data_IF_092084894416
#
_entry.id   IF_092084894416
#
_cell.length_a   1.000
_cell.length_b   1.000
_cell.length_c   1.000
_cell.angle_alpha   90.00
_cell.angle_beta   90.00
_cell.angle_gamma   90.00
#
_symmetry.space_group_name_H-M   'P 1'
#
loop_
_entity.id
_entity.type
_entity.pdbx_description
1 polymer ?
#
# COMPACT_ATOMS: atom_id res chain seq x y z
N UNK A 1 -3.49 -2.44 32.28
CA UNK A 1 -4.71 -1.46 32.08
C UNK A 1 -5.00 -1.32 30.77
N UNK A 2 -6.76 -1.49 31.04
CA UNK A 2 -7.26 -1.52 29.40
C UNK A 2 -7.11 -0.26 28.76
N UNK A 3 -6.47 0.20 27.56
CA UNK A 3 -6.56 1.05 26.76
C UNK A 3 -7.98 1.01 26.31
N UNK A 4 -8.97 2.10 26.49
CA UNK A 4 -10.22 2.43 26.26
C UNK A 4 -10.28 2.75 25.20
N UNK A 5 -10.81 2.17 24.07
CA UNK A 5 -11.18 2.68 22.94
C UNK A 5 -12.40 2.63 22.87
N UNK A 6 -13.23 4.19 22.75
CA UNK A 6 -14.62 4.80 22.82
C UNK A 6 -14.86 5.53 21.80
N UNK A 7 -16.29 5.71 20.84
CA UNK A 7 -16.79 6.35 20.44
C UNK A 7 -16.26 7.28 20.29
N UNK A 8 -15.96 8.51 19.77
CA UNK A 8 -15.99 10.08 20.49
C UNK A 8 -16.06 10.84 19.53
N UNK A 9 -16.75 12.23 19.35
CA UNK A 9 -16.59 13.62 18.97
C UNK A 9 -15.25 14.03 19.29
N UNK A 10 -14.44 14.34 17.77
CA UNK A 10 -13.25 15.20 17.79
C UNK A 10 -13.41 16.51 17.38
N UNK A 11 -13.52 17.46 17.88
CA UNK A 11 -13.39 18.79 17.51
C UNK A 11 -11.71 19.22 17.41
N UNK A 12 -11.06 19.40 16.39
CA UNK A 12 -9.87 19.54 15.72
C UNK A 12 -9.47 21.40 15.66
N UNK A 13 -8.39 21.69 16.50
CA UNK A 13 -7.85 23.29 16.42
C UNK A 13 -6.59 23.19 15.43
N UNK A 14 -6.48 23.90 14.44
CA UNK A 14 -5.86 23.61 13.83
C UNK A 14 -4.61 24.58 13.80
N UNK A 15 -4.35 25.61 14.38
CA UNK A 15 -3.62 26.40 14.99
C UNK A 15 -3.36 26.34 16.38
N UNK A 16 -1.79 26.84 16.76
CA UNK A 16 -1.43 27.10 17.69
C UNK A 16 -2.10 28.13 18.40
N UNK A 17 -3.09 27.36 19.78
CA UNK A 17 -3.72 29.18 20.76
C UNK A 17 -3.09 29.29 22.14
N UNK A 18 -2.81 30.29 22.59
CA UNK A 18 -2.36 30.59 24.02
C UNK A 18 -3.69 29.53 25.23
N UNK A 19 -2.86 29.71 25.98
CA UNK A 19 -3.88 28.57 26.70
C UNK A 19 -5.19 29.40 27.49
N UNK A 20 -5.46 30.63 27.32
CA UNK A 20 -6.46 31.00 27.81
C UNK A 20 -7.81 31.06 26.78
N UNK A 21 -6.81 30.90 25.64
CA UNK A 21 -8.13 30.91 24.46
C UNK A 21 -8.94 29.27 24.31
N UNK A 22 -7.89 28.89 24.61
CA UNK A 22 -8.20 27.16 25.23
C UNK A 22 -9.13 27.05 25.67
N UNK A 23 -8.59 27.65 27.31
CA UNK A 23 -9.96 27.50 28.09
C UNK A 23 -11.05 27.83 27.54
N UNK A 24 -11.27 29.17 26.98
CA UNK A 24 -12.34 29.52 26.82
C UNK A 24 -12.73 29.10 25.80
N UNK A 25 -12.62 28.36 24.56
CA UNK A 25 -13.35 27.18 23.72
C UNK A 25 -13.46 26.18 24.48
N UNK A 26 -12.99 25.66 24.92
CA UNK A 26 -12.96 24.59 25.96
C UNK A 26 -14.47 24.85 26.81
N UNK A 27 -14.34 25.86 27.12
CA UNK A 27 -16.28 25.76 27.87
C UNK A 27 -16.74 26.13 27.35
N UNK A 28 -16.71 27.16 25.47
CA UNK A 28 -17.81 27.02 24.53
C UNK A 28 -18.41 25.73 24.27
N UNK A 29 -17.64 24.89 23.96
CA UNK A 29 -17.78 24.19 23.27
C UNK A 29 -18.56 23.28 24.66
N UNK A 30 -18.55 22.71 25.53
CA UNK A 30 -19.38 22.31 26.76
C UNK A 30 -20.23 22.66 26.33
N UNK A 31 -20.46 24.09 26.66
CA UNK A 31 -21.57 25.06 26.86
C UNK A 31 -22.77 24.56 25.40
N UNK A 32 -22.32 24.17 24.16
CA UNK A 32 -22.63 23.70 23.30
C UNK A 32 -23.35 22.73 23.14
N UNK A 33 -22.04 21.90 23.68
CA UNK A 33 -22.42 20.41 23.65
C UNK A 33 -23.93 19.78 24.32
N UNK A 34 -24.14 20.58 25.80
CA UNK A 34 -25.02 20.63 26.36
C UNK A 34 -26.60 20.21 25.29
N UNK A 35 -27.01 21.08 24.46
CA UNK A 35 -28.29 21.12 24.05
C UNK A 35 -28.19 19.97 23.00
N UNK A 36 -27.66 19.32 22.67
CA UNK A 36 -27.43 17.84 22.28
C UNK A 36 -28.37 17.03 22.64
N UNK A 37 -29.98 16.42 21.79
CA UNK A 37 -30.47 16.08 22.50
C UNK A 37 -30.37 14.30 22.00
N UNK A 38 -30.35 13.57 23.16
CA UNK A 38 -30.54 11.97 22.49
C UNK A 38 -29.69 11.00 23.61
N UNK A 39 -29.47 9.86 23.58
CA UNK A 39 -28.43 9.42 24.14
C UNK A 39 -26.92 9.49 24.04
N UNK A 40 -26.22 9.88 25.32
CA UNK A 40 -24.96 10.41 25.56
C UNK A 40 -23.99 9.13 25.37
N UNK A 41 -23.58 9.23 24.07
CA UNK A 41 -23.28 7.53 23.68
C UNK A 41 -21.38 7.70 23.36
N UNK A 42 -21.25 9.21 22.87
CA UNK A 42 -19.78 9.42 22.53
C UNK A 42 -19.12 10.29 23.77
N UNK A 43 -17.82 9.91 23.70
CA UNK A 43 -17.27 11.30 24.22
C UNK A 43 -16.77 12.35 23.38
N UNK A 44 -16.90 13.33 24.32
CA UNK A 44 -16.47 14.61 23.46
C UNK A 44 -14.99 14.93 23.96
N UNK A 45 -14.54 15.32 22.71
CA UNK A 45 -12.63 15.24 22.81
C UNK A 45 -12.49 16.38 21.59
N UNK A 46 -11.16 17.53 22.33
CA UNK A 46 -10.82 18.29 22.10
C UNK A 46 -8.88 18.13 21.57
N UNK A 47 -9.30 18.15 20.45
CA UNK A 47 -7.64 17.84 19.63
C UNK A 47 -6.98 19.14 19.13
N UNK A 48 -5.80 19.64 20.04
CA UNK A 48 -4.93 21.35 19.84
C UNK A 48 -3.71 20.60 19.42
N UNK A 49 -2.95 21.87 18.92
CA UNK A 49 -2.01 21.84 18.35
C UNK A 49 -0.80 22.58 19.98
N UNK A 50 0.33 21.89 20.29
CA UNK A 50 1.05 21.82 20.91
C UNK A 50 1.39 23.74 20.33
N UNK A 51 2.55 22.67 19.33
CA UNK A 51 3.53 23.18 18.02
C UNK A 51 3.33 22.82 16.82
N UNK A 52 3.99 23.25 15.71
CA UNK A 52 3.87 22.79 14.45
C UNK A 52 3.82 21.31 14.41
N UNK A 53 4.70 20.56 14.99
CA UNK A 53 4.43 18.95 14.94
C UNK A 53 3.85 18.01 16.19
N UNK A 54 3.18 18.95 17.18
CA UNK A 54 2.83 18.10 18.35
C UNK A 54 1.29 18.46 18.74
N UNK A 55 0.98 17.32 18.88
CA UNK A 55 -0.85 17.52 19.48
C UNK A 55 -1.28 16.81 20.29
N UNK A 56 -2.50 17.71 20.85
CA UNK A 56 -2.76 17.05 22.71
C UNK A 56 -3.92 16.95 21.91
N UNK A 57 -4.61 16.25 23.33
CA UNK A 57 -6.31 15.64 23.48
C UNK A 57 -6.36 15.96 24.88
N UNK A 58 -7.46 16.11 24.74
CA UNK A 58 -8.03 16.65 25.98
C UNK A 58 -9.77 15.95 26.15
N UNK A 59 -10.45 15.06 27.07
CA UNK A 59 -11.57 14.87 27.38
C UNK A 59 -12.02 15.91 27.51
N UNK A 60 -13.44 16.51 27.27
CA UNK A 60 -14.44 18.01 27.29
C UNK A 60 -15.59 17.17 28.28
N UNK A 61 -15.53 16.16 29.27
CA UNK A 61 -16.36 16.16 30.24
C UNK A 61 -17.23 15.13 29.69
N UNK A 62 -18.53 14.69 30.21
CA UNK A 62 -19.46 13.62 29.94
C UNK A 62 -20.02 12.93 28.39
N UNK A 63 -20.29 12.00 28.36
CA UNK A 63 -20.51 11.62 26.89
C UNK A 63 -21.78 12.43 26.52
N UNK A 64 -22.02 12.78 25.16
CA UNK A 64 -22.87 13.16 24.47
C UNK A 64 -23.14 12.68 23.46
N UNK A 65 -24.94 12.59 22.98
CA UNK A 65 -25.41 11.88 21.99
C UNK A 65 -24.54 12.57 20.47
N UNK A 66 -24.78 11.45 19.26
CA UNK A 66 -24.56 11.91 17.97
C UNK A 66 -26.01 13.07 17.75
N UNK A 67 -24.86 14.40 17.01
CA UNK A 67 -25.94 15.24 16.60
C UNK A 67 -25.05 15.67 15.66
N UNK A 68 -25.93 15.20 14.20
CA UNK A 68 -24.66 15.79 13.25
C UNK A 68 -24.70 17.43 12.83
N UNK A 69 -26.42 17.84 13.00
CA UNK A 69 -26.60 19.39 13.18
C UNK A 69 -26.00 20.04 14.01
N UNK A 70 -26.10 19.58 15.61
CA UNK A 70 -25.03 20.38 16.77
C UNK A 70 -23.40 20.60 16.42
N UNK A 71 -23.41 19.58 15.74
CA UNK A 71 -21.80 18.81 15.36
C UNK A 71 -21.55 20.41 14.10
N UNK A 72 -22.16 20.10 12.87
CA UNK A 72 -22.16 21.38 11.88
C UNK A 72 -22.43 23.25 12.45
N UNK A 73 -23.30 23.44 13.68
CA UNK A 73 -23.24 24.54 14.24
C UNK A 73 -22.22 24.55 14.90
N UNK A 74 -21.32 23.76 15.46
CA UNK A 74 -20.51 23.90 16.79
C UNK A 74 -19.26 24.46 15.48
N UNK A 75 -18.65 23.85 14.74
CA UNK A 75 -17.78 24.07 13.76
C UNK A 75 -18.33 25.80 12.79
N UNK A 76 -19.11 25.78 12.73
CA UNK A 76 -19.59 27.24 12.14
C UNK A 76 -19.66 28.43 12.90
N UNK A 77 -19.94 28.21 14.24
CA UNK A 77 -19.69 28.76 15.35
C UNK A 77 -18.37 29.27 15.65
N UNK A 78 -17.38 28.63 16.16
CA UNK A 78 -16.05 28.42 16.76
C UNK A 78 -15.04 28.58 15.92
N UNK A 79 -14.75 29.99 15.05
CA UNK A 79 -13.80 30.09 14.27
C UNK A 79 -12.34 29.48 14.24
N UNK A 80 -11.73 28.73 15.63
CA UNK A 80 -10.85 27.93 16.27
C UNK A 80 -10.65 26.64 15.39
N UNK A 81 -11.65 26.35 15.33
CA UNK A 81 -11.96 24.89 14.69
C UNK A 81 -11.95 24.84 13.58
N UNK A 82 -11.25 23.48 12.84
CA UNK A 82 -10.66 23.19 11.37
C UNK A 82 -11.82 22.32 11.22
N UNK A 83 -12.00 21.29 11.97
CA UNK A 83 -12.78 20.53 11.88
C UNK A 83 -13.84 19.58 13.16
N UNK A 84 -14.93 18.67 12.98
CA UNK A 84 -15.41 18.33 13.73
C UNK A 84 -15.75 17.04 13.21
N UNK A 85 -15.29 15.59 14.03
CA UNK A 85 -15.58 14.20 13.39
C UNK A 85 -16.12 13.56 14.53
N UNK A 86 -16.83 12.71 13.85
CA UNK A 86 -17.48 11.62 14.83
C UNK A 86 -16.31 10.51 14.37
N UNK A 87 -15.75 9.88 15.68
CA UNK A 87 -15.13 8.68 15.47
C UNK A 87 -15.58 7.06 16.23
N UNK A 88 -15.44 6.04 15.76
CA UNK A 88 -16.28 4.64 16.12
C UNK A 88 -15.43 3.99 17.30
N UNK A 89 -14.30 4.55 16.95
CA UNK A 89 -13.02 4.28 17.68
C UNK A 89 -11.67 5.24 18.10
N UNK A 90 -11.84 6.25 18.59
CA UNK A 90 -10.52 6.75 19.36
C UNK A 90 -9.87 6.12 20.36
N UNK A 91 -8.40 6.45 20.68
CA UNK A 91 -7.56 6.54 21.15
C UNK A 91 -7.37 8.09 22.13
N UNK A 92 -7.80 8.29 23.10
CA UNK A 92 -7.45 9.76 23.42
C UNK A 92 -6.48 10.55 24.40
N UNK A 93 -5.52 9.12 24.48
CA UNK A 93 -4.02 9.19 24.46
C UNK A 93 -2.90 9.18 23.73
N UNK A 94 -3.19 8.75 22.71
CA UNK A 94 -2.08 8.50 21.67
C UNK A 94 -2.78 9.54 20.13
N UNK A 95 -3.81 9.65 20.81
CA UNK A 95 -4.57 10.89 19.36
C UNK A 95 -4.35 9.97 18.05
N UNK A 96 -4.88 8.86 17.82
CA UNK A 96 -4.89 8.14 16.99
C UNK A 96 -5.27 8.04 16.73
N UNK A 97 -6.82 8.11 15.35
CA UNK A 97 -7.87 7.12 15.11
C UNK A 97 -7.01 5.39 14.34
N UNK A 98 -7.17 4.38 15.62
CA UNK A 98 -7.15 3.32 15.12
C UNK A 98 -7.83 2.69 14.32
N UNK A 99 -7.45 2.57 12.93
CA UNK A 99 -7.75 1.87 11.64
C UNK A 99 -8.30 0.99 12.34
N UNK A 100 -10.19 0.45 11.99
CA UNK A 100 -10.55 -0.34 12.87
C UNK A 100 -10.03 -1.56 12.02
N UNK A 101 -9.54 -2.41 12.08
CA UNK A 101 -8.76 -3.53 11.79
C UNK A 101 -9.72 -4.33 12.98
N UNK A 102 -11.26 -4.56 12.76
CA UNK A 102 -11.81 -5.53 13.53
C UNK A 102 -11.40 -6.95 12.88
N UNK A 103 -10.04 -7.42 13.15
CA UNK A 103 -9.95 -8.90 13.65
C UNK A 103 -10.39 -8.97 14.69
N UNK A 104 -11.74 -10.29 14.70
CA UNK A 104 -12.35 -11.01 16.19
C UNK A 104 -13.36 -10.21 16.76
N UNK A 105 -14.91 -10.73 16.40
CA UNK A 105 -15.96 -10.53 17.14
C UNK A 105 -17.44 -10.45 16.38
N UNK A 106 -18.13 -11.57 15.54
CA UNK A 106 -19.35 -11.45 15.04
C UNK A 106 -19.75 -10.22 13.72
N UNK A 107 -19.16 -10.08 12.93
CA UNK A 107 -19.67 -9.87 11.77
C UNK A 107 -20.30 -11.43 11.00
N UNK A 108 -21.63 -11.50 10.88
CA UNK A 108 -22.76 -12.39 10.17
C UNK A 108 -21.53 -12.60 9.23
N UNK A 109 -20.53 -14.46 8.84
CA UNK A 109 -20.31 -14.32 7.53
C UNK A 109 -20.84 -13.64 6.41
N UNK A 110 -20.58 -12.79 5.60
CA UNK A 110 -20.98 -11.98 4.85
C UNK A 110 -21.63 -13.57 3.96
N UNK A 111 -23.08 -13.78 3.44
CA UNK A 111 -23.39 -14.56 3.27
C UNK A 111 -22.32 -15.35 1.84
N UNK A 112 -21.83 -16.56 1.82
CA UNK A 112 -21.10 -17.33 0.92
C UNK A 112 -21.55 -16.67 -0.31
N UNK A 113 -20.87 -16.40 -1.56
CA UNK A 113 -21.18 -16.65 -2.72
C UNK A 113 -21.94 -17.21 -2.88
N UNK A 114 -23.46 -16.68 -3.48
CA UNK A 114 -24.16 -18.22 -4.01
C UNK A 114 -23.31 -19.36 -4.71
N UNK A 115 -24.22 -20.79 -4.28
CA UNK A 115 -23.81 -21.65 -5.31
C UNK A 115 -23.79 -21.89 -6.50
N UNK A 116 -25.05 -21.01 -6.64
CA UNK A 116 -25.32 -21.29 -8.31
C UNK A 116 -24.62 -20.19 -9.18
N UNK A 117 -23.64 -19.27 -8.83
CA UNK A 117 -22.63 -18.21 -8.74
C UNK A 117 -21.69 -18.59 -8.89
N UNK A 118 -21.23 -19.76 -8.13
CA UNK A 118 -19.59 -20.34 -8.46
C UNK A 118 -19.34 -20.90 -9.20
N UNK A 119 -18.57 -20.73 -10.14
CA UNK A 119 -17.69 -21.55 -11.00
C UNK A 119 -16.35 -21.90 -10.90
N UNK A 120 -15.76 -22.80 -11.06
CA UNK A 120 -14.51 -23.06 -10.57
C UNK A 120 -13.88 -22.53 -9.38
N UNK A 121 -14.49 -22.25 -8.37
CA UNK A 121 -14.34 -21.70 -7.00
C UNK A 121 -13.86 -20.29 -7.33
N UNK A 122 -14.79 -19.51 -7.91
CA UNK A 122 -14.65 -18.30 -8.46
C UNK A 122 -16.43 -18.06 -8.69
N UNK A 123 -16.47 -16.38 -8.01
CA UNK A 123 -18.01 -16.14 -8.14
C UNK A 123 -17.98 -15.02 -9.19
N UNK A 124 -19.04 -15.52 -9.74
CA UNK A 124 -19.34 -15.00 -11.49
C UNK A 124 -19.61 -14.11 -11.60
N UNK A 125 -20.54 -13.48 -10.91
CA UNK A 125 -21.47 -12.11 -10.87
C UNK A 125 -19.75 -10.91 -10.40
N UNK A 126 -19.04 -11.44 -10.24
CA UNK A 126 -17.68 -10.30 -9.08
C UNK A 126 -17.07 -10.07 -10.56
N UNK A 127 -17.42 -11.16 -11.46
CA UNK A 127 -16.29 -11.00 -12.88
C UNK A 127 -17.29 -10.58 -14.14
N UNK A 128 -16.18 -9.24 -14.44
CA UNK A 128 -17.33 -8.76 -15.76
C UNK A 128 -17.41 -9.86 -16.88
N UNK A 129 -18.83 -9.74 -17.54
CA UNK A 129 -19.19 -11.15 -18.10
C UNK A 129 -18.10 -11.19 -19.24
N UNK A 130 -17.92 -9.83 -20.13
CA UNK A 130 -17.04 -10.53 -21.00
C UNK A 130 -16.22 -11.20 -21.09
N UNK A 131 -15.35 -10.96 -19.67
CA UNK A 131 -14.03 -11.88 -19.57
C UNK A 131 -14.06 -13.21 -18.28
N UNK A 132 -15.29 -13.45 -18.48
CA UNK A 132 -15.85 -14.96 -17.92
C UNK A 132 -15.31 -16.23 -18.65
N UNK A 133 -15.45 -15.85 -19.95
CA UNK A 133 -14.23 -17.58 -20.46
C UNK A 133 -13.01 -17.66 -19.86
N UNK A 134 -12.60 -16.82 -19.17
CA UNK A 134 -10.66 -16.89 -18.65
C UNK A 134 -10.96 -17.50 -17.25
N UNK A 135 -12.75 -18.09 -16.72
CA UNK A 135 -12.49 -18.70 -15.50
C UNK A 135 -12.29 -20.32 -15.92
N UNK A 136 -12.85 -20.00 -17.67
CA UNK A 136 -12.25 -21.70 -17.54
C UNK A 136 -11.29 -22.56 -17.69
N UNK A 137 -11.56 -23.60 -17.84
CA UNK A 137 -10.13 -24.77 -17.72
C UNK A 137 -9.08 -24.77 -19.16
N UNK A 138 -9.89 -23.95 -20.18
CA UNK A 138 -9.51 -24.28 -21.52
C UNK A 138 -8.61 -23.07 -21.57
N UNK A 139 -8.98 -21.77 -20.92
CA UNK A 139 -7.90 -20.22 -20.66
C UNK A 139 -6.76 -20.86 -19.83
N UNK A 140 -6.48 -22.36 -19.03
CA UNK A 140 -5.30 -22.46 -18.75
C UNK A 140 -4.29 -23.05 -19.76
N UNK A 141 -4.86 -23.90 -20.37
CA UNK A 141 -4.30 -24.06 -21.78
C UNK A 141 -3.78 -23.00 -22.81
N UNK A 142 -4.87 -22.12 -22.89
CA UNK A 142 -3.85 -21.45 -24.02
C UNK A 142 -2.67 -20.44 -23.07
N UNK A 143 -2.90 -20.01 -21.81
CA UNK A 143 -1.81 -19.81 -21.16
C UNK A 143 -0.73 -20.66 -21.25
N UNK A 144 -0.68 -21.67 -21.10
CA UNK A 144 0.47 -22.52 -20.89
C UNK A 144 1.56 -22.02 -22.69
N UNK A 145 0.47 -22.73 -23.54
CA UNK A 145 1.06 -22.88 -25.03
C UNK A 145 1.85 -21.43 -24.94
N UNK A 146 1.00 -19.91 -24.36
CA UNK A 146 1.69 -18.85 -24.56
C UNK A 146 3.05 -18.78 -23.31
N UNK A 147 3.18 -19.57 -22.67
CA UNK A 147 4.13 -19.12 -21.77
C UNK A 147 5.27 -20.30 -22.25
N UNK A 148 5.18 -21.22 -22.86
CA UNK A 148 5.97 -22.20 -23.81
C UNK A 148 6.20 -21.31 -24.82
N UNK A 149 5.61 -20.36 -25.56
CA UNK A 149 6.15 -19.55 -26.99
C UNK A 149 7.02 -18.44 -26.09
N UNK A 150 7.03 -17.89 -25.11
CA UNK A 150 8.34 -17.80 -24.48
C UNK A 150 9.64 -18.04 -23.78
N UNK A 151 9.55 -19.53 -23.66
CA UNK A 151 10.18 -19.89 -23.04
C UNK A 151 11.82 -20.03 -23.62
N UNK A 152 13.05 -19.40 -23.11
CA UNK A 152 14.04 -19.61 -23.21
C UNK A 152 14.27 -18.72 -23.83
N UNK A 153 13.61 -17.28 -23.65
CA UNK A 153 13.58 -16.08 -23.70
C UNK A 153 14.42 -15.71 -22.82
N UNK A 154 15.32 -14.30 -22.88
CA UNK A 154 15.82 -14.06 -23.59
C UNK A 154 16.80 -14.84 -24.28
N UNK A 155 17.14 -15.23 -25.38
CA UNK A 155 17.95 -16.16 -26.08
C UNK A 155 19.15 -15.90 -26.30
N UNK A 156 20.33 -16.71 -25.67
CA UNK A 156 21.17 -16.86 -25.32
C UNK A 156 22.69 -16.51 -26.75
N UNK A 157 21.57 -17.29 -27.65
CA UNK A 157 22.76 -17.18 -28.66
C UNK A 157 22.23 -16.21 -29.84
N UNK A 158 21.26 -15.46 -29.57
CA UNK A 158 20.85 -14.06 -29.99
C UNK A 158 21.37 -12.64 -29.43
N UNK A 159 21.47 -12.00 -30.43
CA UNK A 159 21.46 -10.21 -30.27
C UNK A 159 20.34 -9.83 -29.30
N UNK A 160 20.71 -8.51 -28.60
CA UNK A 160 19.44 -7.97 -27.79
C UNK A 160 18.38 -7.38 -28.94
N UNK A 161 18.78 -6.57 -30.22
CA UNK A 161 17.82 -6.63 -31.24
C UNK A 161 17.40 -7.76 -31.57
N UNK A 162 17.71 -8.59 -31.77
CA UNK A 162 17.24 -10.29 -32.28
C UNK A 162 16.10 -10.80 -31.60
N UNK A 163 16.28 -10.29 -30.28
CA UNK A 163 15.02 -11.16 -29.46
C UNK A 163 14.05 -9.96 -29.11
N UNK A 164 14.04 -8.62 -28.81
CA UNK A 164 13.68 -7.42 -29.32
C UNK A 164 11.91 -7.98 -30.33
N UNK A 165 12.63 -8.66 -31.98
CA UNK A 165 12.34 -8.05 -32.52
C UNK A 165 11.13 -9.63 -32.40
N UNK A 166 11.78 -10.94 -31.82
CA UNK A 166 11.38 -11.83 -31.25
C UNK A 166 9.53 -11.31 -30.58
N UNK A 167 9.98 -10.56 -29.47
CA UNK A 167 8.36 -10.08 -29.05
C UNK A 167 7.75 -9.37 -29.62
N UNK A 168 8.27 -8.88 -30.39
CA UNK A 168 7.14 -7.60 -31.31
C UNK A 168 6.61 -8.62 -32.80
N UNK A 169 7.60 -9.21 -33.61
CA UNK A 169 7.21 -9.96 -34.77
C UNK A 169 6.70 -11.35 -34.54
N UNK A 170 6.73 -12.05 -33.66
CA UNK A 170 6.66 -13.19 -33.12
C UNK A 170 5.84 -13.82 -31.87
N UNK A 171 5.77 -12.49 -31.04
CA UNK A 171 4.61 -12.97 -29.89
C UNK A 171 3.23 -11.99 -30.07
N UNK A 172 3.73 -10.53 -30.07
CA UNK A 172 2.83 -9.31 -30.32
C UNK A 172 1.99 -9.15 -31.60
N UNK A 173 2.63 -9.48 -32.48
CA UNK A 173 2.32 -9.63 -33.99
C UNK A 173 0.93 -10.36 -34.37
N UNK A 174 1.50 -11.76 -33.56
CA UNK A 174 0.42 -12.90 -33.71
C UNK A 174 -0.55 -13.49 -32.38
N UNK A 175 -0.78 -11.86 -31.50
CA UNK A 175 -1.26 -12.06 -30.33
C UNK A 175 -3.12 -12.16 -31.02
N UNK A 176 -3.47 -11.90 -31.90
CA UNK A 176 -4.83 -11.68 -32.57
C UNK A 176 -5.52 -12.54 -33.06
N UNK A 177 -4.24 -13.21 -33.84
CA UNK A 177 -4.78 -14.72 -34.70
C UNK A 177 -4.58 -16.00 -34.11
N UNK A 178 -3.30 -15.95 -33.16
CA UNK A 178 -2.81 -17.23 -32.67
C UNK A 178 -4.11 -17.18 -31.36
N UNK A 179 -3.99 -16.29 -30.60
CA UNK A 179 -4.94 -16.22 -29.11
C UNK A 179 -6.21 -14.66 -28.65
N UNK A 180 -6.92 -14.96 -29.66
CA UNK A 180 -7.82 -14.12 -29.55
C UNK A 180 -8.45 -13.78 -28.23
N UNK A 181 -8.55 -14.71 -27.70
CA UNK A 181 -9.07 -14.97 -26.09
C UNK A 181 -7.84 -13.72 -24.78
N UNK A 182 -6.96 -13.77 -25.78
CA UNK A 182 -5.86 -13.33 -25.06
C UNK A 182 -5.51 -11.66 -25.32
N UNK A 183 -5.80 -11.71 -26.80
CA UNK A 183 -5.98 -10.39 -27.35
C UNK A 183 -7.00 -9.45 -26.76
N UNK A 184 -7.92 -9.89 -26.47
CA UNK A 184 -9.13 -9.30 -25.92
C UNK A 184 -9.21 -8.62 -24.44
N UNK A 185 -8.84 -9.68 -23.86
CA UNK A 185 -7.98 -9.30 -22.45
C UNK A 185 -7.06 -8.16 -22.32
N UNK A 186 -6.37 -7.81 -23.64
CA UNK A 186 -5.39 -7.16 -23.32
C UNK A 186 -5.63 -6.08 -23.80
N UNK A 187 -6.32 -6.00 -24.81
CA UNK A 187 -7.23 -4.66 -25.19
C UNK A 187 -8.49 -4.40 -23.57
N UNK A 188 -8.98 -5.16 -23.39
CA UNK A 188 -9.76 -4.76 -21.93
C UNK A 188 -9.35 -3.94 -20.53
N UNK A 189 -7.78 -4.14 -20.51
CA UNK A 189 -6.56 -4.19 -19.75
C UNK A 189 -5.96 -3.13 -20.73
N UNK A 190 -6.22 -2.27 -21.30
CA UNK A 190 -5.90 -0.90 -22.13
C UNK A 190 -4.29 -1.02 -22.45
N UNK A 191 -4.26 -2.87 -23.55
CA UNK A 191 -2.80 -3.25 -23.64
C UNK A 191 -1.94 -3.53 -22.63
N UNK A 192 -2.16 -3.68 -21.51
CA UNK A 192 -1.41 -3.68 -20.42
C UNK A 192 -0.24 -5.06 -20.63
N UNK A 193 -0.57 -6.06 -21.21
CA UNK A 193 0.01 -7.09 -21.46
C UNK A 193 1.33 -6.92 -22.97
N UNK A 194 1.25 -6.26 -23.81
CA UNK A 194 1.87 -5.68 -24.66
C UNK A 194 2.77 -4.89 -24.31
N UNK A 195 2.46 -3.69 -23.50
CA UNK A 195 3.20 -3.30 -22.81
C UNK A 195 4.53 -3.80 -21.81
N UNK A 196 3.98 -4.74 -21.08
CA UNK A 196 4.64 -5.52 -20.17
C UNK A 196 5.66 -6.85 -20.81
N UNK A 197 5.24 -6.87 -22.56
CA UNK A 197 6.40 -7.49 -23.08
C UNK A 197 7.34 -6.68 -23.92
N UNK A 198 6.97 -5.21 -23.90
CA UNK A 198 7.91 -4.50 -24.20
C UNK A 198 8.87 -3.99 -23.81
N UNK A 199 8.09 -4.04 -22.44
CA UNK A 199 9.39 -3.69 -21.31
C UNK A 199 9.86 -4.79 -20.69
N UNK A 200 9.87 -6.02 -21.02
CA UNK A 200 11.03 -7.07 -21.13
C UNK A 200 11.95 -7.24 -22.46
N UNK A 201 11.31 -6.74 -23.65
CA UNK A 201 11.89 -6.67 -25.03
C UNK A 201 13.14 -5.53 -25.09
N UNK A 202 12.79 -4.39 -23.93
CA UNK A 202 14.06 -3.76 -24.17
C UNK A 202 15.49 -4.13 -23.92
N UNK A 203 16.14 -3.34 -24.54
CA UNK A 203 17.99 -4.02 -24.52
C UNK A 203 18.35 -4.24 -23.29
N UNK A 204 18.00 -2.71 -22.43
CA UNK A 204 18.33 -2.80 -20.79
C UNK A 204 18.40 -3.75 -20.06
N UNK A 205 16.86 -4.29 -20.11
CA UNK A 205 15.79 -5.05 -18.95
C UNK A 205 16.14 -6.80 -19.70
N UNK A 206 16.84 -6.96 -20.44
CA UNK A 206 16.69 -8.28 -20.55
C UNK A 206 17.69 -9.18 -20.25
N UNK A 207 18.94 -8.07 -20.18
CA UNK A 207 20.03 -9.15 -18.57
C UNK A 207 19.58 -8.87 -17.69
N UNK A 208 18.12 -8.39 -16.80
CA UNK A 208 18.13 -8.43 -15.62
C UNK A 208 16.95 -9.26 -15.40
N UNK A 209 16.54 -9.91 -16.18
CA UNK A 209 14.87 -10.63 -16.31
C UNK A 209 15.50 -12.34 -15.54
N UNK A 210 14.57 -12.69 -14.20
CA UNK A 210 14.81 -14.21 -13.90
C UNK A 210 14.45 -15.00 -14.95
N UNK A 211 15.50 -15.99 -14.28
CA UNK A 211 15.54 -17.70 -15.37
C UNK A 211 13.82 -18.05 -15.45
N UNK A 212 13.03 -17.85 -14.95
CA UNK A 212 11.83 -19.04 -14.99
C UNK A 212 10.34 -17.40 -15.18
N UNK A 213 11.16 -16.25 -15.68
CA UNK A 213 9.81 -15.08 -16.10
C UNK A 213 8.98 -15.47 -16.71
N UNK A 214 8.89 -16.45 -17.69
CA UNK A 214 8.42 -17.03 -18.81
C UNK A 214 6.85 -17.62 -18.10
N UNK A 215 7.16 -18.04 -16.46
CA UNK A 215 6.17 -18.78 -15.35
C UNK A 215 5.42 -17.35 -15.42
N UNK A 216 6.38 -16.50 -14.62
CA UNK A 216 5.12 -15.11 -14.16
C UNK A 216 4.16 -14.33 -15.61
N UNK A 217 4.62 -14.75 -16.73
CA UNK A 217 2.92 -14.02 -17.88
C UNK A 217 2.36 -15.33 -17.86
N UNK A 218 2.73 -16.80 -17.47
CA UNK A 218 2.41 -17.85 -18.10
C UNK A 218 1.33 -18.00 -16.98
N UNK A 219 1.43 -17.84 -15.32
CA UNK A 219 0.39 -17.48 -14.54
C UNK A 219 -0.43 -16.91 -14.25
N UNK A 220 -0.32 -15.48 -15.54
CA UNK A 220 -1.75 -14.88 -15.55
C UNK A 220 -3.10 -15.75 -15.85
N UNK A 221 -2.42 -16.92 -16.73
CA UNK A 221 -4.30 -17.78 -17.10
C UNK A 221 -3.95 -18.96 -15.85
N UNK A 222 -3.05 -19.04 -14.90
CA UNK A 222 -3.48 -20.21 -14.36
C UNK A 222 -4.65 -20.05 -13.31
N UNK A 223 -4.44 -18.77 -12.76
CA UNK A 223 -5.85 -18.34 -11.51
C UNK A 223 -6.65 -18.24 -12.31
N UNK A 224 -6.88 -17.77 -13.61
CA UNK A 224 -8.17 -18.18 -14.64
C UNK A 224 -9.03 -16.44 -14.03
N UNK A 225 -8.47 -15.82 -13.29
CA UNK A 225 -8.81 -14.22 -13.09
C UNK A 225 -8.49 -13.24 -13.07
N UNK A 226 -9.25 -12.34 -13.45
CA UNK A 226 -8.98 -10.68 -13.92
C UNK A 226 -7.67 -9.88 -13.42
N UNK A 227 -8.03 -10.37 -11.54
CA UNK A 227 -6.73 -9.53 -10.66
C UNK A 227 -5.72 -10.45 -10.76
N UNK A 228 -5.45 -11.73 -11.35
CA UNK A 228 -3.97 -12.01 -11.64
C UNK A 228 -3.31 -11.78 -13.05
N UNK A 229 -4.46 -11.77 -14.28
CA UNK A 229 -4.11 -10.64 -15.07
C UNK A 229 -3.34 -9.55 -14.62
N UNK A 230 -3.53 -8.02 -14.11
CA UNK A 230 -3.68 -7.09 -13.36
C UNK A 230 -2.20 -7.29 -12.48
N UNK A 231 -2.12 -8.03 -11.82
CA UNK A 231 -1.13 -8.09 -10.68
C UNK A 231 0.20 -8.86 -11.21
N UNK A 232 0.14 -9.47 -12.28
CA UNK A 232 1.28 -10.32 -13.34
C UNK A 232 1.56 -9.21 -14.29
N UNK A 233 0.64 -8.04 -14.67
CA UNK A 233 1.12 -7.43 -16.12
C UNK A 233 2.08 -6.05 -14.76
N UNK A 234 1.20 -5.39 -14.09
CA UNK A 234 2.39 -4.81 -12.82
C UNK A 234 3.52 -5.40 -12.23
N UNK A 235 3.23 -6.49 -12.12
CA UNK A 235 4.71 -7.14 -11.59
C UNK A 235 6.35 -6.72 -12.29
N UNK A 236 5.45 -7.31 -13.50
CA UNK A 236 6.52 -6.75 -14.64
C UNK A 236 7.80 -5.30 -14.35
N UNK A 237 6.83 -4.24 -14.35
CA UNK A 237 6.88 -3.22 -14.48
C UNK A 237 7.53 -2.73 -12.89
N UNK A 238 6.71 -2.87 -11.63
CA UNK A 238 7.62 -2.97 -10.52
C UNK A 238 8.72 -4.04 -10.23
N UNK A 239 9.10 -4.86 -10.69
CA UNK A 239 10.59 -5.79 -11.07
C UNK A 239 11.64 -4.72 -11.49
N UNK A 240 11.70 -4.39 -12.58
CA UNK A 240 12.89 -3.45 -13.14
C UNK A 240 12.28 -1.96 -12.41
N UNK A 241 11.32 -1.19 -11.78
CA UNK A 241 11.96 -0.03 -11.21
C UNK A 241 12.38 -0.60 -9.73
N UNK A 242 12.13 -1.67 -9.31
CA UNK A 242 13.46 -1.88 -7.84
C UNK A 242 14.46 -2.07 -8.46
N UNK A 243 14.47 -3.11 -9.32
CA UNK A 243 15.95 -3.23 -9.68
C UNK A 243 16.51 -1.83 -10.47
N UNK A 244 16.57 -0.62 -10.77
CA UNK A 244 16.84 0.46 -11.28
C UNK A 244 16.62 1.29 -9.83
N UNK A 245 16.01 1.19 -8.59
CA UNK A 245 16.46 1.59 -7.19
C UNK A 245 17.67 0.97 -7.02
N UNK A 246 17.92 0.08 -6.69
CA UNK A 246 19.18 -1.17 -6.54
C UNK A 246 19.89 -0.34 -6.93
N UNK A 247 20.46 -0.20 -8.36
CA UNK A 247 21.44 0.09 -9.18
C UNK A 247 21.72 1.57 -9.21
N UNK A 248 20.91 2.56 -8.67
CA UNK A 248 20.67 3.95 -7.88
C UNK A 248 21.51 3.81 -6.68
N UNK A 249 21.02 3.15 -5.60
CA UNK A 249 21.48 2.79 -4.35
C UNK A 249 22.73 2.52 -4.54
N UNK A 250 23.26 1.28 -5.27
CA UNK A 250 24.77 0.56 -5.78
C UNK A 250 25.43 2.04 -5.86
N UNK A 251 25.03 3.25 -7.09
CA UNK A 251 26.13 3.97 -7.27
C UNK A 251 25.73 4.88 -6.30
N UNK A 252 24.86 5.20 -5.74
CA UNK A 252 25.12 6.20 -4.73
C UNK A 252 26.43 6.08 -3.29
N UNK A 253 26.00 4.49 -3.18
CA UNK A 253 26.97 4.24 -2.17
C UNK A 253 28.41 4.93 -2.45
N UNK A 254 28.59 5.86 -1.52
CA UNK A 254 30.22 6.10 -2.06
C UNK A 254 31.00 5.05 -2.16
N UNK A 255 31.83 4.43 -3.19
CA UNK A 255 33.28 4.19 -3.09
C UNK A 255 33.69 4.41 -2.46
N UNK A 256 34.24 3.40 -0.39
CA UNK A 256 34.89 3.79 0.32
C UNK A 256 36.43 4.50 -0.22
N UNK A 257 36.60 5.35 -0.18
CA UNK A 257 38.06 5.70 -0.35
C UNK A 257 38.07 6.11 0.59
N UNK A 258 39.95 5.71 1.35
CA UNK A 258 39.72 5.39 2.65
C UNK A 258 39.97 6.78 3.14
N UNK A 259 40.07 6.74 4.78
CA UNK A 259 40.45 7.24 5.84
C UNK A 259 39.78 6.41 6.87
N UNK A 260 38.41 5.87 7.13
CA UNK A 260 38.12 4.89 8.10
C UNK A 260 38.73 3.43 8.02
N UNK A 261 39.34 2.76 6.90
CA UNK A 261 40.38 1.71 6.84
C UNK A 261 41.99 2.05 6.90
N UNK A 262 42.12 3.36 7.63
CA UNK A 262 43.54 3.48 7.93
C UNK A 262 43.76 3.68 9.55
N UNK A 263 42.56 4.08 9.87
CA UNK A 263 42.47 3.79 11.37
C UNK A 263 42.62 3.23 12.09
N UNK A 264 42.01 1.67 11.12
CA UNK A 264 41.89 0.28 11.79
C UNK A 264 43.39 -0.47 11.92
N UNK A 265 44.30 0.04 10.82
CA UNK A 265 45.72 -0.23 11.02
C UNK A 265 46.60 0.19 12.02
N UNK A 266 46.16 1.45 12.03
CA UNK A 266 47.27 2.45 12.89
C UNK A 266 47.00 2.24 14.37
N UNK A 267 45.88 1.51 14.67
CA UNK A 267 45.57 0.92 16.12
C UNK A 267 46.17 -0.41 16.57
N UNK A 268 47.21 -1.06 15.92
CA UNK A 268 48.04 -1.76 16.26
C UNK A 268 49.15 -1.39 16.89
N UNK A 269 49.64 -0.10 16.26
CA UNK A 269 51.55 0.28 17.02
C UNK A 269 51.15 1.49 17.89
N UNK A 270 50.13 1.55 19.26
CA UNK A 270 51.06 2.12 20.43
C UNK A 270 49.96 1.36 22.00
N UNK A 271 50.59 0.12 21.86
CA UNK A 271 51.58 0.15 23.31
C UNK A 271 50.92 1.41 24.45
N UNK A 272 49.34 1.86 25.35
CA UNK A 272 49.19 2.23 26.16
C UNK A 272 48.59 1.46 27.50
N UNK A 273 48.04 0.47 27.04
CA UNK A 273 47.32 -0.50 28.04
C UNK A 273 48.22 -1.51 28.90
N UNK A 274 50.07 -1.37 28.42
CA UNK A 274 51.18 -2.22 29.61
C UNK A 274 51.76 -0.75 29.98
N UNK A 275 51.26 0.17 29.83
CA UNK A 275 52.41 1.12 30.83
C UNK A 275 51.10 1.40 31.83
N UNK A 276 49.65 1.34 31.99
CA UNK A 276 49.00 1.73 32.91
C UNK A 276 48.60 0.42 34.21
N UNK A 277 49.25 -0.87 33.35
CA UNK A 277 49.12 -1.71 34.35
C UNK A 277 50.52 -2.19 35.53
N UNK A 278 51.06 -1.33 35.52
CA UNK A 278 52.58 -1.29 35.81
C UNK A 278 52.48 0.05 37.25
N UNK A 279 51.46 0.58 36.91
CA UNK A 279 50.97 2.08 37.57
C UNK A 279 50.18 2.02 39.26
N UNK A 280 49.51 0.57 39.10
CA UNK A 280 48.25 0.12 40.05
C UNK A 280 48.14 -1.38 40.24
N UNK A 281 49.41 -1.92 40.16
CA UNK A 281 49.57 -3.55 40.54
C UNK A 281 51.19 -3.80 40.75
#
# INVERSE_FOLDING_TARGET
>A
MSDFVIPAIVLRVGKVLPVDDLNALITDIKMRAKSWEGEGEYDLVLNFCYDEKRRGNVPLGPKVPYDPVGMDQILLDLQELTSVQRFHAYDVIDGRKHEKKWKTGLTPPKPGPDPANMRYGYDITKINPKLRHMIEPEARAKGKEFAELLKGYPFADKTAAQNRDFIEMDVIAVLEARFPDIYDVNLHFDGALVRALRTIAEPKNQSRLPSDWHGVLGCMFWQNHPNAWTNNCTFVDRHFAMEEYKARRKAERPKSTGIASRYTELAIETDHITAAAVAFG
#
